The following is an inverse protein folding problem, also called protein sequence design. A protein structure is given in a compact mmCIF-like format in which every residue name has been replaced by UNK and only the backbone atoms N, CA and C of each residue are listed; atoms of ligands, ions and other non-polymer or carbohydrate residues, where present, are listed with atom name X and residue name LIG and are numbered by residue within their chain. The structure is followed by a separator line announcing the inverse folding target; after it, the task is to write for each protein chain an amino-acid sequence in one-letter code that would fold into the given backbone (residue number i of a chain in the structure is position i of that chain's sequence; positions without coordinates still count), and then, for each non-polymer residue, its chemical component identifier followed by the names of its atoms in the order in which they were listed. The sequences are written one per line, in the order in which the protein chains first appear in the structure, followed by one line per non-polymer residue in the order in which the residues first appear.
data_IF_245925298902
#
_entry.id   IF_245925298902
#
_cell.length_a   1.000
_cell.length_b   1.000
_cell.length_c   1.000
_cell.angle_alpha   90.00
_cell.angle_beta   90.00
_cell.angle_gamma   90.00
#
_symmetry.space_group_name_H-M   'P 1'
#
loop_
_entity.id
_entity.type
_entity.pdbx_description
1 polymer ?
#
# COMPACT_ATOMS: atom_id res chain seq x y z
N UNK A 1 8.76 14.88 2.70
CA UNK A 1 7.71 14.48 4.09
C UNK A 1 8.44 13.04 4.75
N UNK A 2 8.13 12.82 6.00
CA UNK A 2 8.38 12.02 7.01
C UNK A 2 7.95 11.10 7.02
N UNK A 3 7.94 9.34 6.67
CA UNK A 3 7.55 8.24 6.77
C UNK A 3 6.92 7.92 8.41
N UNK A 4 6.04 7.59 8.35
CA UNK A 4 5.92 6.70 9.65
C UNK A 4 6.79 5.49 9.75
N UNK A 5 7.34 5.22 10.61
CA UNK A 5 8.77 4.42 10.74
C UNK A 5 7.94 3.04 11.65
N UNK A 6 6.68 3.23 11.78
CA UNK A 6 6.00 1.84 12.78
C UNK A 6 4.98 1.52 12.11
N UNK A 7 4.91 1.88 10.89
CA UNK A 7 3.73 1.19 9.91
C UNK A 7 3.60 -0.40 9.69
N UNK A 8 3.11 -1.07 9.81
CA UNK A 8 3.03 -2.42 9.69
C UNK A 8 2.32 -2.93 8.23
N UNK A 9 2.70 -3.88 8.00
CA UNK A 9 1.96 -4.07 5.98
C UNK A 9 0.88 -4.45 6.30
N UNK A 10 0.13 -5.19 7.38
CA UNK A 10 -1.27 -5.51 7.25
C UNK A 10 -2.32 -4.43 7.40
N UNK A 11 -1.73 -3.20 8.64
CA UNK A 11 -2.13 -2.04 8.62
C UNK A 11 -2.52 -1.27 7.18
N UNK A 12 -1.22 -1.03 6.56
CA UNK A 12 -1.19 -0.77 5.12
C UNK A 12 -2.16 -0.96 4.19
N UNK A 13 -2.23 -2.76 4.16
CA UNK A 13 -3.11 -3.33 3.16
C UNK A 13 -4.73 -2.94 3.38
N UNK A 14 -4.93 -2.64 4.73
CA UNK A 14 -5.99 -2.37 5.25
C UNK A 14 -6.49 -1.30 4.95
N UNK A 15 -5.60 -0.07 4.80
CA UNK A 15 -5.99 1.17 4.32
C UNK A 15 -6.01 1.16 3.16
N UNK A 16 -5.01 0.85 2.00
CA UNK A 16 -5.56 0.72 0.95
C UNK A 16 -6.56 -0.02 0.41
N UNK A 17 -7.40 -0.66 0.94
CA UNK A 17 -8.44 -1.45 0.52
C UNK A 17 -9.43 -0.71 0.80
N UNK A 18 -9.69 0.12 1.90
CA UNK A 18 -10.79 1.12 2.41
C UNK A 18 -10.32 1.98 2.33
N UNK A 19 -9.60 2.87 1.75
CA UNK A 19 -9.54 4.13 1.06
C UNK A 19 -9.23 4.47 -0.38
N UNK A 20 -8.27 3.07 -1.06
CA UNK A 20 -7.79 3.06 -2.17
C UNK A 20 -8.40 2.15 -3.09
N UNK A 21 -9.44 1.33 -2.71
CA UNK A 21 -10.60 0.09 -3.49
C UNK A 21 -9.51 -0.51 -3.90
N UNK A 22 -8.58 -1.09 -2.99
CA UNK A 22 -8.01 -2.62 -3.55
C UNK A 22 -8.77 -3.25 -2.98
N UNK A 23 -8.33 -4.64 -3.01
CA UNK A 23 -8.57 -5.53 -2.43
C UNK A 23 -7.37 -7.02 -2.30
N UNK A 24 -7.42 -7.41 -1.40
CA UNK A 24 -6.32 -8.98 -1.11
C UNK A 24 -6.95 -10.15 -1.86
N UNK A 25 -5.70 -10.52 -2.84
CA UNK A 25 -6.25 -11.55 -3.85
C UNK A 25 -5.59 -12.70 -3.79
N UNK A 26 -4.61 -12.69 -2.91
CA UNK A 26 -4.31 -14.29 -2.51
C UNK A 26 -3.11 -13.23 -1.11
N UNK A 27 -2.49 -14.24 -0.48
CA UNK A 27 -1.17 -14.16 0.16
C UNK A 27 -0.49 -15.55 0.49
N UNK A 28 0.62 -15.20 -0.07
CA UNK A 28 1.90 -16.64 0.26
C UNK A 28 3.13 -16.52 1.24
N UNK A 29 2.85 -17.15 2.34
CA UNK A 29 3.58 -17.00 3.35
C UNK A 29 3.60 -15.22 3.77
N UNK A 30 4.72 -14.47 3.93
CA UNK A 30 4.18 -13.49 4.42
C UNK A 30 4.22 -12.34 3.38
N UNK A 31 3.94 -12.51 2.24
CA UNK A 31 3.49 -11.43 0.83
C UNK A 31 2.18 -11.40 0.72
N UNK A 32 1.38 -10.32 0.85
CA UNK A 32 0.09 -10.02 0.42
C UNK A 32 -0.37 -9.61 -1.18
N UNK A 33 -1.23 -10.14 -1.88
CA UNK A 33 -1.12 -9.74 -3.04
C UNK A 33 -2.39 -8.56 -3.41
N UNK A 34 -2.21 -7.39 -3.46
CA UNK A 34 -3.44 -6.56 -3.38
C UNK A 34 -3.72 -6.21 -4.67
N UNK A 35 -5.12 -6.11 -5.90
CA UNK A 35 -5.25 -5.85 -6.71
C UNK A 35 -6.69 -4.33 -7.14
N UNK A 36 -6.63 -3.34 -7.55
CA UNK A 36 -7.71 -2.28 -7.82
C UNK A 36 -7.97 -2.71 -8.90
N UNK A 37 -8.88 -2.58 -10.04
CA UNK A 37 -9.37 -2.05 -11.22
C UNK A 37 -9.67 -0.68 -11.46
N UNK A 38 -10.29 0.19 -10.40
CA UNK A 38 -9.54 1.83 -10.99
C UNK A 38 -8.44 2.12 -10.28
N UNK A 39 -8.16 3.83 -10.97
CA UNK A 39 -9.14 4.54 -12.08
C UNK A 39 -7.95 3.41 -13.26
N UNK A 40 -6.91 2.79 -12.84
CA UNK A 40 -6.23 1.73 -13.69
C UNK A 40 -6.30 0.20 -13.18
N UNK A 41 -6.32 -0.42 -14.02
CA UNK A 41 -5.61 -1.92 -12.94
C UNK A 41 -4.53 -1.67 -12.67
N UNK A 42 -4.31 -2.69 -11.10
CA UNK A 42 -2.88 -2.64 -10.92
C UNK A 42 -3.05 -3.70 -9.72
N UNK A 43 -1.87 -4.46 -9.78
CA UNK A 43 -1.62 -5.42 -8.86
C UNK A 43 -0.58 -4.93 -7.82
N UNK A 44 -0.29 -5.24 -6.53
CA UNK A 44 1.03 -4.41 -5.89
C UNK A 44 1.11 -5.93 -4.84
N UNK A 45 2.31 -6.36 -4.45
CA UNK A 45 3.12 -6.92 -3.27
C UNK A 45 3.21 -6.10 -1.95
N UNK A 46 2.70 -6.59 -1.08
CA UNK A 46 2.73 -5.81 0.38
C UNK A 46 3.34 -7.06 1.13
N UNK A 47 4.49 -6.81 1.87
CA UNK A 47 5.12 -7.74 2.87
C UNK A 47 4.23 -7.57 4.13
N UNK A 48 3.38 -8.62 4.61
CA UNK A 48 2.78 -8.42 6.15
C UNK A 48 3.69 -8.77 7.28
N UNK A 49 4.72 -7.55 7.36
CA UNK A 49 5.49 -7.61 8.60
C UNK A 49 5.06 -6.86 9.38
N UNK A 50 5.45 -7.15 10.97
CA UNK A 50 4.76 -5.97 12.14
C UNK A 50 5.39 -4.39 11.46
N UNK A 51 6.61 -4.44 10.80
CA UNK A 51 6.86 -2.45 10.44
C UNK A 51 7.57 -2.94 9.38
N UNK A 52 7.10 -1.91 8.35
CA UNK A 52 7.92 -1.82 6.65
C UNK A 52 9.02 -1.29 6.74
N UNK A 53 10.73 -1.75 6.33
CA UNK A 53 11.42 -0.78 6.57
C UNK A 53 10.75 0.51 5.28
N UNK A 54 11.84 1.79 5.81
CA UNK A 54 10.88 2.92 5.14
C UNK A 54 11.20 3.19 3.75
N UNK A 55 12.15 2.37 3.02
CA UNK A 55 12.35 2.55 1.57
C UNK A 55 11.13 1.39 0.79
N UNK A 56 10.55 0.30 1.81
CA UNK A 56 9.70 -0.56 1.18
C UNK A 56 8.46 -0.06 1.01
N UNK A 57 8.62 0.91 2.50
CA UNK A 57 7.04 1.89 2.65
C UNK A 57 7.01 2.89 1.68
N UNK A 58 7.92 3.65 1.23
CA UNK A 58 8.02 4.36 0.40
C UNK A 58 7.94 4.13 -1.28
N UNK A 59 8.48 2.83 -1.87
CA UNK A 59 8.24 2.20 -2.83
C UNK A 59 6.79 1.66 -3.18
N UNK A 60 6.01 1.13 -2.03
CA UNK A 60 4.73 0.88 -2.29
C UNK A 60 3.98 1.99 -2.13
N UNK A 61 3.91 2.90 -1.46
CA UNK A 61 3.61 4.18 -1.77
C UNK A 61 3.19 4.96 -2.81
N UNK A 62 4.42 4.84 -3.66
CA UNK A 62 5.57 5.61 -4.81
C UNK A 62 3.85 4.66 -5.85
N UNK A 63 4.44 3.41 -5.86
CA UNK A 63 3.30 2.33 -6.50
C UNK A 63 1.92 2.91 -6.91
N UNK A 64 1.44 3.05 -5.90
CA UNK A 64 0.02 3.23 -5.28
C UNK A 64 -0.37 4.82 -6.00
N UNK A 65 0.77 6.05 -5.71
CA UNK A 65 0.61 6.92 -5.55
C UNK A 65 0.27 7.33 -7.48
N UNK A 66 1.30 6.55 -8.39
CA UNK A 66 1.14 6.60 -9.75
C UNK A 66 0.09 5.76 -10.44
N UNK A 67 -0.51 4.74 -9.62
CA UNK A 67 -1.14 3.66 -9.67
C UNK A 67 -3.17 4.91 -9.88
N UNK A 68 -3.13 5.74 -9.03
CA UNK A 68 -4.49 6.14 -8.49
C UNK A 68 -3.95 8.10 -8.96
N UNK A 69 -3.08 8.42 -9.87
CA UNK A 69 -2.95 9.57 -10.33
C UNK A 69 -3.36 11.16 -9.37
N UNK A 70 -2.48 10.03 -7.81
CA UNK A 70 -2.28 11.38 -7.05
C UNK A 70 -1.29 11.49 -6.45
N UNK A 71 -1.20 12.72 -5.45
CA UNK A 71 0.09 12.80 -4.43
C UNK A 71 0.45 12.08 -3.51
N UNK A 72 1.78 11.03 -3.44
CA UNK A 72 2.22 10.34 -1.94
C UNK A 72 1.21 10.97 -0.64
N UNK A 73 1.48 12.33 -1.07
CA UNK A 73 1.13 12.96 0.32
C UNK A 73 -0.51 13.18 0.75
N UNK A 74 -1.13 12.63 -0.50
CA UNK A 74 -2.42 12.38 -0.03
C UNK A 74 -3.27 10.80 0.23
N UNK A 75 -2.11 9.92 -0.22
CA UNK A 75 -2.20 8.28 0.63
C UNK A 75 -1.89 8.70 2.34
N UNK A 76 -0.53 9.43 2.29
CA UNK A 76 0.01 9.79 4.11
C UNK A 76 -1.16 10.02 4.86
N UNK A 77 -2.29 11.06 4.37
CA UNK A 77 -3.46 11.81 5.32
C UNK A 77 -4.51 10.72 5.69
N UNK A 78 -4.44 9.29 4.98
CA UNK A 78 -5.32 8.12 5.69
C UNK A 78 -4.59 7.38 6.38
N UNK A 79 -3.13 7.75 6.97
CA UNK A 79 -2.21 6.55 8.11
C UNK A 79 -2.47 7.03 9.27
#
# INVERSE_FOLDING_TARGET
MKLPRDLGGVELARLLCKHFGYRQVNQEGSHMILQTDAPRSHRLSVPAHPVLRPGTLNAILRAVADAKGIAKEDILRHL
#
